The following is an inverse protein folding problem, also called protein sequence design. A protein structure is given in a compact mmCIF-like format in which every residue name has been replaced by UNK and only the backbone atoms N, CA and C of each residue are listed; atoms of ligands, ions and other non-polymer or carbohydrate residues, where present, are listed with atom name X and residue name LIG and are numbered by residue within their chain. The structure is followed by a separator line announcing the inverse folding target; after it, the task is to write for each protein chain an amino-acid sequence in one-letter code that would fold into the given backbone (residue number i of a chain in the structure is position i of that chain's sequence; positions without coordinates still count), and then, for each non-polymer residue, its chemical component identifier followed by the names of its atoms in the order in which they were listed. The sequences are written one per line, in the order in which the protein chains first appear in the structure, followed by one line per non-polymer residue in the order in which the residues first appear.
data_IF_596436121965
#
_entry.id   IF_596436121965
#
_cell.length_a   1.000
_cell.length_b   1.000
_cell.length_c   1.000
_cell.angle_alpha   90.00
_cell.angle_beta   90.00
_cell.angle_gamma   90.00
#
_symmetry.space_group_name_H-M   'P 1'
#
loop_
_entity.id
_entity.type
_entity.pdbx_description
1 polymer ?
#
# COMPACT_ATOMS: atom_id res chain seq x y z
N UNK A 1 -31.42 5.77 -3.97
CA UNK A 1 -31.11 4.77 -3.78
C UNK A 1 -30.54 3.87 -2.84
N UNK A 2 -30.62 1.97 -2.31
CA UNK A 2 -29.88 1.64 -1.07
C UNK A 2 -28.84 0.89 -1.81
N UNK A 3 -27.51 1.27 -1.40
CA UNK A 3 -26.39 1.17 -2.20
C UNK A 3 -25.38 0.39 -1.10
N UNK A 4 -24.74 -1.02 -0.97
CA UNK A 4 -24.35 -1.97 -0.31
C UNK A 4 -22.78 -1.49 -0.92
N UNK A 5 -21.71 -1.13 0.17
CA UNK A 5 -20.74 -1.55 -0.23
C UNK A 5 -19.59 -2.35 0.52
N UNK A 6 -18.82 -3.09 -0.49
CA UNK A 6 -18.62 -4.23 0.58
C UNK A 6 -16.63 -3.94 0.70
N UNK A 7 -16.31 -3.80 1.65
CA UNK A 7 -15.14 -3.22 2.29
C UNK A 7 -15.15 -1.83 2.89
N UNK A 8 -14.42 -1.48 4.35
CA UNK A 8 -14.36 -0.17 4.98
C UNK A 8 -12.99 -0.02 5.31
N UNK A 9 -12.08 -0.05 3.62
CA UNK A 9 -10.90 0.55 3.85
C UNK A 9 -11.37 2.01 2.93
N UNK A 10 -9.97 3.22 2.22
CA UNK A 10 -10.35 4.29 2.07
C UNK A 10 -10.89 3.97 1.11
N UNK A 11 -10.71 3.22 0.10
CA UNK A 11 -11.46 3.23 -1.04
C UNK A 11 -13.18 3.33 -0.98
N UNK A 12 -13.50 2.42 0.03
CA UNK A 12 -15.26 1.97 0.76
C UNK A 12 -15.81 3.27 1.08
N UNK A 13 -14.76 3.32 2.68
CA UNK A 13 -15.26 4.78 3.33
C UNK A 13 -15.81 5.84 2.01
N UNK A 14 -14.52 6.45 1.37
CA UNK A 14 -14.50 7.89 0.51
C UNK A 14 -15.61 7.00 -0.34
N UNK A 15 -15.99 5.98 -1.40
CA UNK A 15 -17.18 6.04 -1.84
C UNK A 15 -18.71 6.20 -0.89
N UNK A 16 -18.79 5.95 0.11
CA UNK A 16 -19.64 5.77 0.77
C UNK A 16 -20.10 7.10 1.25
N UNK A 17 -18.83 8.27 1.29
CA UNK A 17 -18.95 9.62 1.67
C UNK A 17 -19.41 10.40 0.86
N UNK A 18 -19.72 10.36 -0.63
CA UNK A 18 -19.38 10.99 -1.81
C UNK A 18 -21.20 10.71 -2.33
N UNK A 19 -21.22 9.32 -1.81
CA UNK A 19 -22.71 8.54 -2.65
C UNK A 19 -23.94 9.38 -1.13
N UNK A 20 -23.09 9.13 -0.09
CA UNK A 20 -24.50 9.77 1.06
C UNK A 20 -24.36 11.14 0.83
N UNK A 21 -23.46 12.17 0.67
CA UNK A 21 -23.40 13.25 -0.21
C UNK A 21 -24.83 13.31 -1.25
N UNK A 22 -24.37 12.62 -1.73
CA UNK A 22 -25.53 12.33 -3.62
C UNK A 22 -27.17 12.05 -2.68
N UNK A 23 -27.04 11.97 -1.71
CA UNK A 23 -28.86 11.61 -0.78
C UNK A 23 -29.08 9.92 -1.21
N UNK A 24 -27.51 9.28 -1.67
CA UNK A 24 -28.21 7.33 -1.11
C UNK A 24 -28.30 7.28 -0.07
N UNK A 25 -28.72 5.95 0.11
CA UNK A 25 -28.97 5.55 1.24
C UNK A 25 -27.56 3.86 1.57
N UNK A 26 -26.85 4.69 2.14
CA UNK A 26 -25.16 3.57 2.01
C UNK A 26 -25.27 2.57 3.47
N UNK A 27 -25.03 1.39 3.38
CA UNK A 27 -24.79 0.47 4.43
C UNK A 27 -23.36 0.07 3.75
N UNK A 28 -22.35 -0.36 4.60
CA UNK A 28 -20.88 -1.04 4.59
C UNK A 28 -20.81 -2.55 5.06
N UNK A 29 -20.04 -3.26 4.68
CA UNK A 29 -19.95 -4.51 4.62
C UNK A 29 -18.62 -4.34 5.25
N UNK A 30 -17.85 -4.98 6.35
CA UNK A 30 -16.68 -5.15 6.34
C UNK A 30 -16.40 -6.24 7.49
N UNK A 31 -15.40 -7.74 6.82
CA UNK A 31 -15.45 -8.71 7.56
C UNK A 31 -14.60 -8.31 9.20
N UNK A 32 -13.79 -7.57 9.02
CA UNK A 32 -12.75 -7.33 10.43
C UNK A 32 -13.82 -6.76 11.07
N UNK A 33 -13.21 -6.69 12.56
CA UNK A 33 -13.74 -5.86 13.32
C UNK A 33 -13.58 -4.46 13.78
N UNK A 34 -12.93 -4.17 12.88
CA UNK A 34 -12.59 -2.59 12.52
C UNK A 34 -12.34 -2.27 11.23
N UNK A 35 -12.27 -0.70 10.86
CA UNK A 35 -11.80 -0.04 9.74
C UNK A 35 -10.85 0.59 9.11
N UNK A 36 -10.32 0.26 7.88
CA UNK A 36 -9.25 1.09 7.35
C UNK A 36 -8.00 -0.21 6.54
N UNK A 37 -8.88 -1.30 6.30
CA UNK A 37 -8.20 -2.31 5.56
C UNK A 37 -6.75 -2.30 5.38
N UNK A 38 -6.07 -2.14 4.26
CA UNK A 38 -4.54 -2.33 4.47
C UNK A 38 -3.81 -1.28 5.27
N UNK A 39 -4.33 -0.21 5.70
CA UNK A 39 -3.82 0.98 6.47
C UNK A 39 -4.52 0.89 7.67
N UNK A 40 -5.18 0.09 8.22
CA UNK A 40 -5.13 -0.36 9.33
C UNK A 40 -3.89 -0.63 10.70
N UNK A 41 -4.26 -0.26 11.91
CA UNK A 41 -3.30 -0.40 12.72
C UNK A 41 -3.92 -1.25 14.26
N UNK A 42 -2.93 -1.09 14.92
CA UNK A 42 -3.73 -1.27 16.22
C UNK A 42 -2.12 -0.37 17.37
N UNK A 43 -3.01 -0.26 18.87
CA UNK A 43 -1.92 0.38 19.80
C UNK A 43 -2.17 -0.72 20.95
N UNK A 44 -1.15 -0.87 21.78
CA UNK A 44 -1.14 -1.16 22.50
C UNK A 44 -1.58 -0.14 24.60
N UNK A 45 -1.91 -0.95 25.40
CA UNK A 45 -2.82 0.05 26.37
C UNK A 45 -1.88 0.89 26.62
N UNK A 46 -1.13 0.90 27.11
CA UNK A 46 0.11 2.12 27.53
C UNK A 46 0.69 2.81 25.74
N UNK A 47 0.39 3.11 24.93
CA UNK A 47 0.67 4.01 23.48
C UNK A 47 -0.81 4.74 23.34
N UNK A 48 -0.13 6.07 23.72
CA UNK A 48 -1.33 7.29 22.72
C UNK A 48 -1.80 6.92 21.70
N UNK A 49 -0.56 6.72 20.61
CA UNK A 49 -0.97 6.43 18.84
C UNK A 49 -0.99 5.17 18.72
N UNK A 50 -1.61 4.92 17.84
CA UNK A 50 -1.61 3.50 17.07
C UNK A 50 -0.46 3.20 15.81
N UNK A 51 0.17 2.29 15.65
CA UNK A 51 0.99 1.34 14.57
C UNK A 51 0.10 1.22 13.23
N UNK A 52 0.65 1.44 12.09
CA UNK A 52 0.00 0.97 11.62
C UNK A 52 0.51 -1.19 11.35
N UNK A 53 -0.60 -1.74 10.90
CA UNK A 53 0.22 -3.09 10.31
C UNK A 53 0.48 -3.23 9.57
N UNK A 54 0.83 -2.54 8.56
CA UNK A 54 1.74 -2.64 7.14
C UNK A 54 2.08 -1.22 6.52
N UNK A 55 3.49 -0.45 7.23
CA UNK A 55 4.03 1.12 7.24
C UNK A 55 3.24 1.71 5.93
N UNK A 56 2.60 2.58 6.31
CA UNK A 56 2.12 3.75 5.53
C UNK A 56 2.50 4.87 5.76
N UNK A 57 2.37 5.55 4.53
CA UNK A 57 2.77 7.34 4.70
C UNK A 57 2.08 7.96 3.58
N UNK A 58 2.59 9.49 3.59
CA UNK A 58 1.36 9.91 2.79
C UNK A 58 2.41 11.21 1.81
N UNK A 59 2.44 11.75 0.75
CA UNK A 59 3.17 12.30 0.11
C UNK A 59 2.07 13.56 -0.07
N UNK A 60 3.34 14.75 0.05
CA UNK A 60 2.62 15.90 0.05
C UNK A 60 1.58 16.31 -1.58
N UNK A 61 2.35 15.27 -2.83
CA UNK A 61 1.50 15.31 -4.17
C UNK A 61 0.35 13.84 -3.92
N UNK A 62 -0.05 13.86 -2.70
CA UNK A 62 -1.25 12.78 -2.52
C UNK A 62 -2.88 13.91 -2.30
N UNK A 63 -3.16 14.29 -3.63
CA UNK A 63 -4.29 15.41 -3.83
C UNK A 63 -5.50 14.97 -3.34
N UNK A 64 -5.76 13.56 -3.33
CA UNK A 64 -7.42 12.97 -3.59
C UNK A 64 -7.19 12.71 -1.66
N UNK A 65 -5.69 12.35 -1.50
CA UNK A 65 -6.29 12.14 0.06
C UNK A 65 -6.63 13.45 1.19
N UNK A 66 -5.50 13.76 0.80
CA UNK A 66 -5.43 15.92 1.48
C UNK A 66 -6.72 16.58 1.00
N UNK A 67 -7.39 16.14 0.06
CA UNK A 67 -8.65 16.91 -0.38
C UNK A 67 -9.39 16.19 0.56
N UNK A 68 -9.92 14.90 0.37
CA UNK A 68 -10.59 14.44 1.52
C UNK A 68 -10.41 14.79 2.97
N UNK A 69 -9.21 15.06 3.60
CA UNK A 69 -9.01 15.46 4.91
C UNK A 69 -9.33 16.92 4.87
N UNK A 70 -9.32 17.69 3.90
CA UNK A 70 -9.70 19.35 3.56
C UNK A 70 -11.38 19.50 3.82
N UNK A 71 -12.06 18.50 3.00
CA UNK A 71 -13.44 18.64 3.26
C UNK A 71 -13.96 18.01 4.22
N UNK A 72 -13.09 17.44 4.79
CA UNK A 72 -13.69 16.92 6.22
C UNK A 72 -12.89 18.09 7.47
N UNK A 73 -11.95 19.09 7.58
CA UNK A 73 -11.56 20.15 8.12
C UNK A 73 -10.65 19.41 9.03
N UNK A 74 -9.82 18.85 8.51
CA UNK A 74 -8.63 18.10 9.90
C UNK A 74 -7.34 18.18 9.23
N UNK A 75 -7.20 19.53 7.95
CA UNK A 75 -5.24 19.31 7.95
C UNK A 75 -4.88 19.91 9.04
N UNK A 76 -5.20 20.54 10.04
CA UNK A 76 -4.04 20.62 11.37
C UNK A 76 -3.81 19.25 11.68
N UNK A 77 -4.39 18.63 11.34
CA UNK A 77 -4.29 16.94 12.24
C UNK A 77 -3.21 16.20 11.45
N UNK A 78 -2.59 16.49 9.75
CA UNK A 78 -1.64 15.95 9.14
C UNK A 78 -0.01 16.44 9.17
N UNK A 79 0.91 15.90 9.66
CA UNK A 79 2.38 16.58 9.61
C UNK A 79 3.12 15.51 8.54
N UNK A 80 4.12 16.21 8.08
CA UNK A 80 4.71 15.72 6.82
C UNK A 80 6.63 16.38 7.40
N UNK A 81 7.23 15.20 8.00
CA UNK A 81 8.16 15.65 8.90
C UNK A 81 9.20 15.06 7.39
N UNK A 82 10.39 15.33 7.38
CA UNK A 82 11.59 14.74 6.41
C UNK A 82 11.92 14.04 7.19
N UNK A 83 11.97 12.70 7.03
CA UNK A 83 12.57 11.27 7.24
C UNK A 83 14.15 11.48 6.72
N UNK A 84 15.15 10.57 7.44
CA UNK A 84 16.33 10.16 6.90
C UNK A 84 15.99 8.94 6.19
N UNK A 85 16.50 8.90 4.99
CA UNK A 85 16.20 7.52 4.14
C UNK A 85 17.85 7.09 3.88
N UNK A 86 18.13 5.82 4.06
CA UNK A 86 19.54 5.45 3.76
C UNK A 86 19.14 3.87 2.61
N UNK A 87 20.24 3.77 1.97
CA UNK A 87 20.69 2.64 1.30
C UNK A 87 21.91 2.13 1.71
N UNK A 88 21.50 0.39 1.62
CA UNK A 88 22.88 -0.05 2.20
C UNK A 88 24.03 -0.71 1.15
N UNK A 89 25.00 -0.34 1.18
CA UNK A 89 26.15 -0.85 -0.24
C UNK A 89 27.58 -0.87 0.38
N UNK A 90 28.15 -2.10 0.60
CA UNK A 90 29.48 -2.46 0.26
C UNK A 90 29.49 -2.47 2.12
N UNK A 91 28.79 -2.79 3.14
CA UNK A 91 29.27 -3.04 4.52
C UNK A 91 28.50 -1.48 4.84
N UNK A 92 27.82 -0.63 4.50
CA UNK A 92 27.53 0.53 5.06
C UNK A 92 26.68 1.11 4.26
N UNK A 93 25.82 2.11 5.11
CA UNK A 93 24.74 2.80 4.78
C UNK A 93 25.08 4.68 4.48
N UNK A 94 24.32 4.67 3.34
CA UNK A 94 24.63 5.54 2.72
C UNK A 94 23.38 6.76 2.44
N UNK A 95 23.42 8.22 2.86
CA UNK A 95 21.95 8.91 2.71
C UNK A 95 21.34 8.48 1.46
N UNK A 96 20.35 8.94 1.09
CA UNK A 96 19.31 8.27 -0.22
C UNK A 96 17.95 8.91 -0.01
N UNK A 97 17.90 10.32 0.89
CA UNK A 97 16.49 11.19 0.63
C UNK A 97 16.61 11.90 -0.26
N UNK A 98 17.61 12.77 -0.61
CA UNK A 98 17.71 13.72 -1.68
C UNK A 98 18.70 13.28 -3.15
N UNK A 99 18.00 14.56 -4.08
CA UNK A 99 18.62 14.35 -5.69
C UNK A 99 19.88 14.28 -5.11
N UNK A 100 20.82 15.21 -4.42
CA UNK A 100 22.34 14.94 -4.13
C UNK A 100 22.47 14.14 -3.65
N UNK A 101 22.02 13.74 -2.88
CA UNK A 101 22.55 12.43 -1.97
C UNK A 101 22.48 11.34 -2.94
N UNK A 102 21.53 11.04 -3.42
CA UNK A 102 21.62 9.91 -4.48
C UNK A 102 22.43 10.07 -5.69
N UNK A 103 22.82 11.14 -6.47
CA UNK A 103 24.14 11.51 -7.05
C UNK A 103 25.21 11.94 -6.12
N UNK A 104 25.30 11.43 -5.51
CA UNK A 104 26.74 11.39 -3.99
C UNK A 104 26.66 10.09 -3.40
N UNK A 105 25.87 9.10 -3.66
CA UNK A 105 25.88 7.77 -3.98
C UNK A 105 27.02 6.71 -4.70
N UNK A 106 27.73 6.47 -4.18
CA UNK A 106 28.89 5.40 -4.34
C UNK A 106 28.93 4.60 -5.65
N UNK A 107 27.61 3.81 -5.50
CA UNK A 107 26.90 2.62 -5.98
C UNK A 107 26.98 3.07 -7.66
N UNK A 108 26.63 4.39 -7.90
CA UNK A 108 26.59 5.03 -8.76
C UNK A 108 27.85 4.72 -9.85
N UNK A 109 29.14 5.08 -9.25
CA UNK A 109 30.49 4.82 -9.75
C UNK A 109 30.38 6.62 -10.31
N UNK A 110 31.61 6.82 -11.19
CA UNK A 110 31.87 8.18 -11.59
C UNK A 110 31.29 8.46 -13.46
N UNK A 111 31.34 9.59 -13.55
CA UNK A 111 31.16 10.28 -14.79
C UNK A 111 29.80 9.93 -15.62
N UNK A 112 29.80 9.23 -16.67
CA UNK A 112 28.54 8.95 -17.35
C UNK A 112 27.76 8.19 -16.67
N UNK A 113 27.44 7.07 -15.62
CA UNK A 113 26.34 7.28 -15.04
C UNK A 113 25.49 7.91 -14.48
N UNK A 114 26.63 8.65 -13.43
CA UNK A 114 25.62 9.46 -13.30
C UNK A 114 25.01 10.52 -13.98
N UNK A 115 25.17 10.88 -14.91
CA UNK A 115 24.82 11.90 -15.88
C UNK A 115 23.45 11.20 -16.50
N UNK A 116 23.43 9.75 -16.65
CA UNK A 116 22.51 8.67 -17.89
C UNK A 116 21.31 8.79 -16.32
N UNK A 117 21.89 8.36 -14.62
CA UNK A 117 20.55 8.52 -13.40
C UNK A 117 20.28 9.81 -13.55
N UNK A 118 21.00 11.15 -13.90
CA UNK A 118 19.68 12.36 -13.17
C UNK A 118 19.45 12.38 -15.07
N UNK A 119 19.35 12.55 -15.86
CA UNK A 119 19.04 12.92 -17.22
C UNK A 119 17.72 11.40 -17.09
N UNK A 120 17.88 10.19 -17.02
CA UNK A 120 16.89 9.54 -16.77
C UNK A 120 16.07 9.84 -16.16
N UNK A 121 16.18 10.47 -14.53
CA UNK A 121 15.04 11.05 -13.45
C UNK A 121 14.83 12.14 -13.95
N UNK A 122 15.68 13.21 -14.65
CA UNK A 122 14.65 14.25 -14.82
C UNK A 122 13.97 13.95 -16.60
N UNK A 123 13.90 13.35 -16.94
CA UNK A 123 13.13 12.65 -18.06
C UNK A 123 11.48 12.43 -17.29
N UNK A 124 11.80 11.10 -16.43
CA UNK A 124 10.87 10.32 -15.63
C UNK A 124 10.03 11.48 -14.80
N UNK A 125 10.68 12.66 -14.83
CA UNK A 125 9.62 13.62 -13.70
C UNK A 125 8.59 14.90 -14.69
N UNK A 126 9.55 14.62 -15.93
CA UNK A 126 8.69 15.79 -16.97
C UNK A 126 7.64 15.31 -17.89
N UNK A 127 8.35 13.87 -18.52
CA UNK A 127 7.07 13.63 -19.28
C UNK A 127 5.87 13.19 -18.90
N UNK A 128 4.68 13.16 -19.50
CA UNK A 128 3.49 12.89 -19.20
C UNK A 128 2.81 11.14 -20.13
N UNK A 129 4.12 11.03 -20.69
CA UNK A 129 3.54 10.10 -21.81
C UNK A 129 3.84 8.19 -21.28
N UNK A 130 3.05 8.14 -20.10
CA UNK A 130 2.93 7.29 -19.66
C UNK A 130 2.27 5.76 -20.60
N UNK A 131 1.79 5.99 -21.17
CA UNK A 131 0.73 5.12 -22.52
C UNK A 131 1.96 4.41 -23.19
N UNK A 132 3.25 5.15 -23.54
CA UNK A 132 4.04 4.80 -24.60
C UNK A 132 5.10 3.90 -23.26
N UNK A 133 5.52 4.38 -22.18
CA UNK A 133 6.51 3.19 -21.11
C UNK A 133 5.78 2.36 -20.47
N UNK A 134 4.09 2.17 -20.98
CA UNK A 134 3.72 0.94 -20.60
C UNK A 134 3.72 -0.01 -21.54
N UNK A 135 4.54 0.15 -22.98
CA UNK A 135 4.63 -0.83 -23.58
C UNK A 135 5.51 -1.32 -23.39
N UNK A 136 6.86 -1.16 -22.32
CA UNK A 136 8.21 -1.73 -22.56
C UNK A 136 8.66 -2.09 -21.03
N UNK A 137 9.02 -3.24 -20.72
CA UNK A 137 9.35 -3.28 -19.56
C UNK A 137 10.27 -2.41 -18.34
N UNK A 138 9.91 -1.97 -17.41
CA UNK A 138 11.27 -1.59 -16.72
C UNK A 138 12.46 -2.13 -16.62
N UNK A 139 12.63 -3.26 -16.72
CA UNK A 139 13.76 -3.60 -16.82
C UNK A 139 14.69 -3.61 -18.18
N UNK A 140 14.37 -3.62 -19.18
CA UNK A 140 14.85 -3.15 -20.39
C UNK A 140 15.04 -1.88 -20.78
N UNK A 141 13.73 -1.25 -20.27
CA UNK A 141 14.16 0.09 -20.57
C UNK A 141 15.35 0.40 -19.95
N UNK A 142 14.95 0.66 -17.92
CA UNK A 142 15.89 0.90 -17.68
C UNK A 142 17.83 0.50 -17.53
N UNK A 143 18.01 -0.51 -18.30
CA UNK A 143 19.10 -1.33 -18.51
C UNK A 143 19.49 -0.40 -19.62
N UNK A 144 18.96 -0.16 -20.66
CA UNK A 144 19.37 0.37 -21.63
C UNK A 144 19.71 2.17 -21.64
N UNK A 145 18.54 2.75 -20.67
CA UNK A 145 18.89 4.32 -20.75
C UNK A 145 19.90 4.58 -19.88
N UNK A 146 19.12 4.02 -18.33
CA UNK A 146 19.91 4.08 -17.12
C UNK A 146 21.16 3.76 -16.78
N UNK A 147 22.11 2.52 -18.40
CA UNK A 147 23.03 1.53 -18.16
C UNK A 147 23.00 0.74 -16.95
N UNK A 148 23.61 -0.23 -17.70
CA UNK A 148 23.99 -1.84 -17.00
C UNK A 148 24.14 -1.35 -15.40
N UNK A 149 25.26 -0.84 -15.12
CA UNK A 149 25.68 -0.47 -13.66
C UNK A 149 25.09 0.46 -12.67
N UNK A 150 24.02 1.07 -13.30
CA UNK A 150 22.98 1.96 -12.29
C UNK A 150 22.07 1.21 -12.58
N UNK A 151 21.73 0.38 -13.28
CA UNK A 151 20.47 -0.28 -13.49
C UNK A 151 21.14 -1.26 -12.27
N UNK A 152 22.14 -2.23 -12.38
CA UNK A 152 21.94 -3.36 -11.65
C UNK A 152 21.77 -2.83 -9.81
N UNK A 153 22.39 -1.72 -9.55
CA UNK A 153 22.75 -1.76 -7.85
C UNK A 153 21.71 -0.51 -7.33
N UNK A 154 21.10 -0.07 -8.50
CA UNK A 154 19.83 1.24 -7.72
C UNK A 154 18.46 0.64 -8.10
N UNK A 155 17.97 0.43 -9.86
CA UNK A 155 16.78 -0.30 -9.63
C UNK A 155 16.70 -2.04 -9.78
N UNK A 156 17.41 -2.67 -9.85
CA UNK A 156 17.21 -3.89 -9.99
C UNK A 156 16.83 -4.43 -8.99
N UNK A 157 17.20 -4.14 -7.67
CA UNK A 157 16.92 -4.35 -6.47
C UNK A 157 15.62 -4.04 -5.81
N UNK A 158 15.34 -2.86 -6.59
CA UNK A 158 13.75 -2.38 -6.40
C UNK A 158 12.84 -3.06 -6.99
N UNK A 159 13.36 -3.33 -8.20
CA UNK A 159 12.01 -4.37 -8.76
C UNK A 159 12.09 -5.62 -8.43
N UNK A 160 12.98 -6.18 -7.82
CA UNK A 160 13.35 -7.92 -7.24
C UNK A 160 12.57 -7.21 -6.12
N UNK A 161 12.82 -6.83 -4.86
CA UNK A 161 12.30 -6.73 -3.94
C UNK A 161 10.40 -6.29 -3.70
N UNK A 162 10.35 -5.73 -4.81
CA UNK A 162 9.00 -5.62 -5.12
C UNK A 162 8.41 -6.32 -5.61
N UNK A 163 8.33 -7.11 -6.95
CA UNK A 163 7.32 -7.97 -7.43
C UNK A 163 8.35 -9.55 -7.66
N UNK A 164 9.45 -9.93 -6.82
CA UNK A 164 9.98 -11.16 -7.06
C UNK A 164 10.21 -11.32 -7.91
N UNK A 165 9.79 -12.75 -8.51
CA UNK A 165 9.84 -13.00 -10.38
C UNK A 165 9.17 -12.66 -11.14
N UNK A 166 8.38 -11.82 -11.21
CA UNK A 166 7.82 -11.24 -11.86
C UNK A 166 8.67 -9.80 -12.59
N UNK A 167 9.62 -9.18 -11.77
CA UNK A 167 10.27 -7.76 -11.74
C UNK A 167 10.48 -7.98 -13.19
N UNK A 168 10.96 -8.88 -14.12
CA UNK A 168 11.13 -8.35 -15.30
C UNK A 168 10.08 -8.28 -16.69
N UNK A 169 9.10 -8.50 -15.76
CA UNK A 169 7.45 -8.22 -17.00
C UNK A 169 6.68 -7.16 -16.45
N UNK A 170 7.24 -6.42 -15.67
CA UNK A 170 6.69 -5.44 -14.75
C UNK A 170 7.10 -4.11 -15.59
N UNK A 171 5.80 -3.54 -16.31
CA UNK A 171 6.39 -2.38 -17.73
C UNK A 171 6.62 -0.89 -16.28
N UNK A 172 7.17 -0.13 -17.79
CA UNK A 172 7.75 1.05 -17.39
C UNK A 172 6.82 2.02 -16.93
N UNK A 173 5.73 1.91 -17.28
CA UNK A 173 4.70 2.98 -16.50
C UNK A 173 4.46 2.86 -14.87
N UNK A 174 4.75 2.06 -14.44
CA UNK A 174 4.89 1.66 -12.61
C UNK A 174 5.93 2.46 -11.83
N UNK A 175 7.31 2.36 -13.10
CA UNK A 175 8.43 2.80 -12.53
C UNK A 175 8.53 4.41 -12.77
N UNK A 176 7.95 4.69 -13.71
CA UNK A 176 7.63 6.50 -14.19
C UNK A 176 6.72 6.51 -12.85
N UNK A 177 5.60 6.19 -12.34
CA UNK A 177 4.75 7.08 -11.57
C UNK A 177 5.31 6.98 -10.14
N UNK A 178 6.03 5.85 -9.72
CA UNK A 178 6.75 5.99 -8.73
C UNK A 178 7.65 6.65 -8.71
N UNK A 179 8.30 7.23 -9.82
CA UNK A 179 9.42 8.72 -9.89
C UNK A 179 8.76 9.96 -9.69
N UNK A 180 7.53 10.02 -10.48
CA UNK A 180 6.92 11.68 -10.73
C UNK A 180 6.33 11.17 -9.50
N UNK A 181 5.47 10.72 -8.56
CA UNK A 181 4.61 11.07 -7.68
C UNK A 181 5.60 11.10 -6.51
N UNK A 182 6.36 10.84 -6.17
CA UNK A 182 7.44 10.85 -4.92
C UNK A 182 7.97 12.51 -4.56
N UNK A 183 7.84 12.91 -3.19
CA UNK A 183 8.01 13.64 -2.33
C UNK A 183 9.07 13.42 -1.14
N UNK A 184 10.18 14.71 -0.88
CA UNK A 184 11.29 14.26 0.36
C UNK A 184 10.55 14.34 1.29
N UNK A 185 9.22 14.91 1.82
CA UNK A 185 8.72 14.92 3.18
C UNK A 185 7.94 13.87 2.74
N UNK A 186 7.57 12.90 3.95
CA UNK A 186 6.26 11.45 4.14
C UNK A 186 5.16 12.25 4.96
N UNK A 187 3.89 12.24 5.20
CA UNK A 187 3.01 12.47 5.89
C UNK A 187 2.35 11.15 6.65
N UNK A 188 1.92 11.57 7.91
CA UNK A 188 1.06 10.90 8.85
C UNK A 188 0.03 11.60 9.34
N UNK A 189 -0.99 11.13 10.13
CA UNK A 189 -2.47 11.66 10.75
C UNK A 189 -1.83 11.86 12.43
N UNK A 190 -2.04 12.58 13.43
CA UNK A 190 -2.11 12.55 14.58
C UNK A 190 -2.33 11.51 14.83
N UNK A 191 -2.33 10.65 15.94
CA UNK A 191 -2.66 9.48 16.32
C UNK A 191 -2.60 8.19 15.19
N UNK A 192 -2.34 8.11 14.01
CA UNK A 192 -1.89 7.42 13.31
C UNK A 192 -2.75 7.36 12.06
N UNK A 193 -2.51 6.28 11.11
CA UNK A 193 -3.42 5.58 10.12
C UNK A 193 -4.93 5.43 10.67
N UNK A 194 -5.14 4.52 11.77
CA UNK A 194 -6.05 4.07 12.46
C UNK A 194 -6.97 4.84 12.87
N UNK A 195 -6.31 5.72 13.82
CA UNK A 195 -7.29 7.09 14.12
C UNK A 195 -8.02 7.90 13.18
N UNK A 196 -7.10 8.09 11.72
CA UNK A 196 -7.65 9.01 10.44
C UNK A 196 -8.92 8.07 10.31
N UNK A 197 -8.68 6.59 10.11
CA UNK A 197 -9.94 5.55 9.75
C UNK A 197 -11.07 6.03 10.64
N UNK A 198 -10.52 5.44 11.61
CA UNK A 198 -11.83 5.66 13.06
C UNK A 198 -12.71 6.73 12.79
N UNK A 199 -11.85 8.51 12.89
CA UNK A 199 -12.69 9.94 13.12
C UNK A 199 -13.28 9.71 11.53
N UNK A 200 -12.97 9.13 10.56
CA UNK A 200 -13.88 9.25 8.76
C UNK A 200 -14.78 8.12 9.24
N UNK A 201 -14.52 6.75 10.15
CA UNK A 201 -15.83 5.86 9.91
C UNK A 201 -16.96 6.58 11.05
N UNK A 202 -16.17 7.22 11.79
CA UNK A 202 -17.44 8.24 13.17
C UNK A 202 -18.27 9.30 12.16
N UNK A 203 -17.55 9.72 11.43
CA UNK A 203 -17.89 11.25 10.58
C UNK A 203 -19.28 10.23 9.24
N UNK A 204 -18.67 9.36 8.51
CA UNK A 204 -20.02 8.84 8.22
C UNK A 204 -21.11 8.13 8.65
N UNK A 205 -20.85 7.41 10.26
CA UNK A 205 -21.85 7.41 10.76
C UNK A 205 -22.83 8.34 11.40
N UNK A 206 -22.15 9.69 11.73
CA UNK A 206 -23.18 11.02 11.96
C UNK A 206 -23.98 11.28 10.32
N UNK A 207 -23.72 10.65 9.70
CA UNK A 207 -24.02 11.41 8.52
C UNK A 207 -25.11 10.12 7.62
N UNK A 208 -25.15 9.29 8.53
CA UNK A 208 -26.22 8.32 8.67
C UNK A 208 -25.92 6.83 7.59
N UNK A 209 -24.77 6.66 7.54
CA UNK A 209 -24.21 5.35 6.70
C UNK A 209 -24.08 4.23 8.28
N UNK A 210 -24.63 3.20 7.91
CA UNK A 210 -24.71 1.39 8.70
C UNK A 210 -23.30 1.46 8.19
N UNK A 211 -22.47 0.91 9.26
CA UNK A 211 -21.12 0.51 9.03
C UNK A 211 -21.14 -1.14 9.98
N UNK A 212 -21.30 -2.42 9.14
CA UNK A 212 -21.47 -3.05 9.58
C UNK A 212 -20.25 -3.74 9.92
N UNK A 213 -19.20 -3.82 11.10
CA UNK A 213 -18.17 -4.71 11.64
C UNK A 213 -18.43 -5.86 11.87
N UNK A 214 -17.26 -7.05 11.57
CA UNK A 214 -17.38 -7.98 11.54
C UNK A 214 -18.46 -9.16 10.77
N UNK A 215 -18.71 -8.70 9.84
CA UNK A 215 -19.94 -8.97 8.69
C UNK A 215 -19.52 -9.18 7.64
N UNK A 216 -18.46 -10.65 7.49
CA UNK A 216 -17.98 -10.77 5.86
C UNK A 216 -19.33 -11.37 5.35
N UNK A 217 -19.25 -10.56 4.10
CA UNK A 217 -20.35 -10.94 2.47
C UNK A 217 -19.81 -12.01 2.07
N UNK A 218 -21.12 -13.29 2.21
CA UNK A 218 -20.88 -14.24 1.94
C UNK A 218 -20.52 -14.59 0.08
N UNK A 219 -22.07 -14.16 -0.02
CA UNK A 219 -22.49 -13.96 -1.77
C UNK A 219 -22.96 -12.43 -2.06
N UNK A 220 -22.79 -12.59 -3.56
CA UNK A 220 -23.84 -11.38 -3.98
C UNK A 220 -24.50 -11.82 -5.22
N UNK A 221 -25.81 -12.21 -5.08
CA UNK A 221 -26.37 -12.90 -6.32
C UNK A 221 -27.76 -11.56 -6.36
N UNK A 222 -27.82 -11.58 -8.46
CA UNK A 222 -29.09 -10.50 -9.09
C UNK A 222 -29.90 -11.81 -8.42
N UNK A 223 -31.01 -10.85 -7.77
CA UNK A 223 -32.48 -11.35 -7.55
C UNK A 223 -33.67 -10.00 -8.25
N UNK A 224 -34.18 -10.53 -9.42
CA UNK A 224 -34.85 -9.67 -10.32
C UNK A 224 -34.11 -8.31 -10.39
N UNK A 225 -34.69 -7.33 -9.86
CA UNK A 225 -33.96 -5.31 -10.47
C UNK A 225 -33.06 -5.29 -9.49
N UNK A 226 -32.85 -5.59 -8.53
CA UNK A 226 -31.90 -5.99 -7.33
C UNK A 226 -30.91 -7.05 -7.00
N UNK A 227 -30.02 -6.50 -6.11
CA UNK A 227 -29.03 -7.39 -5.75
C UNK A 227 -28.53 -8.05 -4.23
N UNK A 228 -29.05 -9.26 -4.14
CA UNK A 228 -28.88 -9.83 -2.80
C UNK A 228 -27.29 -9.34 -1.81
N UNK A 229 -27.64 -9.16 -1.06
CA UNK A 229 -26.07 -9.49 -0.59
C UNK A 229 -26.30 -10.14 0.58
N UNK A 230 -25.49 -11.35 0.98
CA UNK A 230 -25.81 -12.43 1.93
C UNK A 230 -24.32 -12.21 2.96
N UNK A 231 -25.08 -11.89 4.50
CA UNK A 231 -23.97 -11.89 5.40
C UNK A 231 -24.40 -12.36 6.36
N UNK A 232 -23.65 -13.16 7.59
CA UNK A 232 -24.05 -13.75 8.02
C UNK A 232 -25.32 -14.72 8.18
N UNK A 233 -25.48 -15.33 7.41
CA UNK A 233 -26.42 -16.44 6.85
C UNK A 233 -27.60 -15.36 6.28
N UNK A 234 -27.99 -13.98 6.54
CA UNK A 234 -28.73 -13.18 6.29
C UNK A 234 -29.29 -12.67 4.60
N UNK A 235 -30.12 -12.50 3.87
CA UNK A 235 -29.56 -11.56 2.26
C UNK A 235 -30.75 -10.36 2.69
N UNK A 236 -30.21 -9.52 2.19
CA UNK A 236 -30.52 -8.37 1.89
C UNK A 236 -29.98 -7.38 1.18
N UNK A 237 -31.62 -6.66 0.18
CA UNK A 237 -31.83 -6.63 -0.88
C UNK A 237 -31.34 -5.15 -1.44
N UNK A 238 -30.66 -4.75 -2.32
CA UNK A 238 -29.86 -3.41 -2.73
C UNK A 238 -30.12 -2.83 -4.30
N UNK A 239 -30.12 -1.73 -4.18
CA UNK A 239 -30.39 -1.49 -5.48
C UNK A 239 -28.96 -1.82 -7.04
N UNK A 240 -27.73 -1.25 -5.43
CA UNK A 240 -26.68 -1.54 -6.06
C UNK A 240 -25.41 -1.68 -5.55
N UNK A 241 -24.71 -2.68 -5.89
CA UNK A 241 -23.73 -2.99 -5.13
C UNK A 241 -22.38 -2.87 -5.94
N UNK A 242 -21.37 -1.84 -4.52
CA UNK A 242 -19.93 -1.66 -4.75
C UNK A 242 -19.14 -2.83 -3.40
N UNK A 243 -18.27 -3.39 -4.28
CA UNK A 243 -16.91 -3.97 -4.17
C UNK A 243 -15.51 -3.51 -4.35
N UNK A 244 -14.64 -3.25 -3.02
CA UNK A 244 -13.83 -2.55 -2.76
C UNK A 244 -12.47 -3.65 -2.16
N UNK A 245 -12.58 -4.56 -2.85
CA UNK A 245 -11.88 -5.84 -2.10
C UNK A 245 -10.68 -6.26 -3.32
N UNK A 246 -10.22 -7.31 -3.00
CA UNK A 246 -9.21 -7.91 -3.92
C UNK A 246 -9.79 -8.51 -5.16
N UNK A 247 -9.15 -9.16 -6.62
CA UNK A 247 -9.79 -9.42 -7.81
C UNK A 247 -10.54 -11.03 -7.31
N UNK A 248 -9.61 -11.89 -6.00
CA UNK A 248 -10.04 -12.95 -6.12
C UNK A 248 -10.98 -13.22 -5.35
N UNK A 249 -11.26 -12.13 -4.47
CA UNK A 249 -12.44 -12.27 -3.71
C UNK A 249 -13.27 -11.68 -4.05
N UNK A 250 -13.38 -10.74 -4.92
CA UNK A 250 -14.61 -10.43 -6.06
C UNK A 250 -15.26 -11.56 -6.97
N UNK A 251 -14.63 -12.47 -7.78
CA UNK A 251 -14.75 -13.50 -8.08
C UNK A 251 -15.25 -14.57 -7.40
N UNK A 252 -14.87 -15.17 -5.98
CA UNK A 252 -15.56 -16.14 -4.87
C UNK A 252 -17.04 -14.98 -4.74
N UNK A 253 -17.57 -13.62 -4.50
CA UNK A 253 -18.70 -13.28 -3.81
C UNK A 253 -19.77 -13.04 -5.02
N UNK A 254 -18.94 -12.93 -6.27
CA UNK A 254 -20.22 -13.11 -7.73
C UNK A 254 -19.64 -13.64 -8.80
N UNK A 255 -19.80 -15.18 -8.18
CA UNK A 255 -19.31 -16.52 -9.11
C UNK A 255 -20.36 -16.01 -10.60
N UNK A 256 -21.59 -15.81 -10.60
CA UNK A 256 -22.23 -15.71 -11.58
C UNK A 256 -21.76 -14.73 -12.69
N UNK A 257 -20.72 -14.21 -12.11
CA UNK A 257 -20.52 -13.03 -13.58
C UNK A 257 -19.48 -13.87 -14.47
N UNK A 258 -20.11 -13.43 -15.92
CA UNK A 258 -19.36 -14.19 -17.07
C UNK A 258 -17.85 -14.42 -17.26
N UNK A 259 -17.77 -16.02 -17.35
CA UNK A 259 -16.37 -16.85 -17.27
C UNK A 259 -14.98 -16.01 -17.70
N UNK A 260 -15.44 -15.48 -19.29
CA UNK A 260 -14.21 -14.55 -19.48
C UNK A 260 -13.67 -13.29 -18.63
N UNK A 261 -14.97 -12.46 -17.60
CA UNK A 261 -14.64 -11.51 -16.66
C UNK A 261 -14.05 -11.82 -15.49
N UNK A 262 -14.25 -13.33 -15.03
CA UNK A 262 -14.47 -14.00 -14.17
C UNK A 262 -12.62 -13.87 -14.55
N UNK A 263 -11.89 -14.72 -15.27
CA UNK A 263 -10.88 -15.25 -15.66
C UNK A 263 -10.15 -13.96 -15.71
N UNK A 264 -10.49 -13.03 -15.69
CA UNK A 264 -9.68 -11.64 -16.10
C UNK A 264 -9.31 -11.01 -14.62
N UNK A 265 -10.41 -11.20 -13.86
CA UNK A 265 -9.83 -10.99 -12.41
C UNK A 265 -8.68 -11.83 -11.57
N UNK A 266 -9.06 -13.31 -11.85
CA UNK A 266 -8.53 -14.01 -11.57
C UNK A 266 -6.45 -14.13 -12.26
N UNK A 267 -6.40 -13.58 -13.29
CA UNK A 267 -5.53 -13.31 -14.18
C UNK A 267 -4.44 -11.89 -13.63
N UNK A 268 -5.07 -11.17 -12.64
CA UNK A 268 -4.88 -10.27 -12.42
C UNK A 268 -3.26 -10.41 -11.34
N UNK A 269 -2.36 -10.15 -11.45
CA UNK A 269 -1.32 -10.95 -10.38
C UNK A 269 -1.01 -9.87 -9.11
N UNK A 270 -0.49 -10.44 -8.23
CA UNK A 270 -0.24 -9.74 -7.11
C UNK A 270 0.73 -10.12 -5.78
N UNK A 271 1.42 -9.53 -5.36
CA UNK A 271 2.00 -10.01 -4.36
C UNK A 271 1.69 -10.16 -3.49
N UNK A 272 2.04 -10.71 -1.80
CA UNK A 272 1.50 -10.62 -0.71
C UNK A 272 2.62 -9.74 -0.24
N UNK A 273 2.24 -9.55 1.20
CA UNK A 273 3.39 -8.70 2.04
C UNK A 273 3.27 -9.72 3.75
N UNK A 274 4.58 -9.89 3.59
CA UNK A 274 4.37 -9.94 5.34
C UNK A 274 5.41 -9.08 6.34
N UNK A 275 4.96 -8.34 7.05
CA UNK A 275 5.33 -7.29 8.15
C UNK A 275 5.91 -7.63 9.32
N UNK A 276 7.08 -7.77 9.87
CA UNK A 276 7.28 -7.51 10.92
C UNK A 276 7.07 -6.28 12.05
N UNK A 277 6.41 -6.29 13.40
CA UNK A 277 6.01 -5.08 13.90
C UNK A 277 7.26 -4.82 15.40
N UNK A 278 8.28 -4.77 15.11
CA UNK A 278 8.91 -4.53 16.80
C UNK A 278 8.68 -3.52 17.43
N UNK A 279 8.24 -3.68 18.75
CA UNK A 279 8.89 -2.48 20.27
C UNK A 279 9.76 -3.17 20.59
N UNK A 280 10.91 -1.96 20.41
CA UNK A 280 12.43 -2.37 21.26
C UNK A 280 12.47 -1.45 22.49
N UNK A 281 13.10 -1.73 23.21
CA UNK A 281 13.91 -1.22 24.39
C UNK A 281 14.85 -0.01 24.17
N UNK A 282 15.97 0.03 23.02
CA UNK A 282 16.36 0.83 22.46
C UNK A 282 16.56 1.37 20.94
N UNK A 283 16.81 2.33 20.78
CA UNK A 283 16.93 2.84 19.10
C UNK A 283 17.66 2.04 18.43
N UNK A 284 17.40 1.47 17.78
CA UNK A 284 18.24 0.59 16.21
C UNK A 284 18.80 1.20 15.97
N UNK A 285 18.57 2.21 15.02
CA UNK A 285 19.56 3.29 14.14
C UNK A 285 20.12 4.22 15.25
N UNK A 286 21.86 4.20 15.47
CA UNK A 286 22.48 5.26 15.87
C UNK A 286 22.26 6.63 15.25
N UNK A 287 22.17 6.34 14.82
CA UNK A 287 22.31 8.32 13.06
C UNK A 287 20.72 8.47 12.90
N UNK A 288 19.72 7.80 13.43
CA UNK A 288 18.15 8.17 13.57
C UNK A 288 17.68 8.01 12.12
N UNK A 289 18.28 6.73 11.01
CA UNK A 289 17.83 6.66 10.00
C UNK A 289 16.20 6.41 10.26
N UNK A 290 15.19 6.50 9.04
CA UNK A 290 14.03 6.03 9.15
C UNK A 290 13.96 5.41 8.28
N UNK A 291 14.09 4.86 7.37
CA UNK A 291 13.82 4.63 6.32
C UNK A 291 15.48 3.59 5.38
N UNK A 292 15.72 2.60 5.36
CA UNK A 292 16.86 1.37 5.24
C UNK A 292 16.22 0.47 4.00
N UNK A 293 16.50 0.75 2.80
CA UNK A 293 16.65 0.15 1.45
C UNK A 293 17.71 -0.97 1.92
N UNK A 294 17.68 -2.68 2.11
CA UNK A 294 18.19 -3.47 2.22
C UNK A 294 18.18 -4.40 1.30
N UNK A 295 19.36 -4.49 0.12
CA UNK A 295 19.44 -5.09 -1.09
C UNK A 295 19.65 -6.57 -0.78
N UNK A 296 18.42 -7.76 -1.16
CA UNK A 296 18.14 -8.80 -1.07
C UNK A 296 19.95 -9.75 -1.10
N UNK A 297 20.63 -9.17 -1.75
CA UNK A 297 21.71 -9.85 -2.47
C UNK A 297 23.23 -9.20 -1.41
N UNK A 298 22.51 -8.48 -0.54
CA UNK A 298 23.62 -8.51 0.81
C UNK A 298 23.01 -9.18 1.96
N UNK A 299 22.28 -10.37 1.81
CA UNK A 299 21.85 -11.35 2.69
C UNK A 299 21.08 -10.55 3.53
N UNK A 300 20.05 -9.36 3.55
CA UNK A 300 19.05 -9.17 3.85
C UNK A 300 18.10 -10.14 3.79
N UNK A 301 17.06 -10.65 5.05
CA UNK A 301 15.96 -11.30 4.68
C UNK A 301 14.32 -10.67 4.22
N UNK A 302 14.69 -9.47 4.05
CA UNK A 302 13.51 -8.54 4.21
C UNK A 302 14.25 -6.97 3.20
N UNK A 303 13.23 -7.07 2.43
CA UNK A 303 13.25 -6.17 1.17
C UNK A 303 13.39 -4.00 1.96
N UNK A 304 12.82 -4.29 3.09
CA UNK A 304 12.72 -2.71 3.77
C UNK A 304 13.08 -2.86 5.44
N UNK A 305 13.63 -1.79 6.26
CA UNK A 305 13.67 -1.92 7.70
C UNK A 305 13.46 -0.42 7.87
N UNK A 306 11.97 -0.06 8.35
CA UNK A 306 11.54 1.40 8.80
C UNK A 306 11.28 1.28 10.45
N UNK A 307 12.25 2.07 10.87
CA UNK A 307 11.89 2.62 12.54
C UNK A 307 11.50 3.91 12.67
N UNK A 308 10.14 3.49 12.93
CA UNK A 308 9.12 4.52 12.73
C UNK A 308 9.31 5.40 14.28
N UNK A 309 9.65 5.16 15.14
CA UNK A 309 10.06 6.38 16.02
C UNK A 309 10.87 7.04 15.73
N UNK A 310 11.83 6.97 14.56
CA UNK A 310 12.73 8.09 13.92
C UNK A 310 11.97 9.34 12.90
N UNK A 311 10.75 9.10 12.72
CA UNK A 311 9.45 9.78 11.86
C UNK A 311 8.57 10.46 12.89
N UNK A 312 7.88 9.49 14.24
CA UNK A 312 7.08 9.73 15.07
C UNK A 312 7.73 9.33 16.75
N UNK A 313 7.25 11.03 17.37
CA UNK A 313 8.27 10.31 18.68
C UNK A 313 7.88 9.51 19.63
N UNK A 314 8.71 8.83 20.28
CA UNK A 314 8.74 7.43 20.81
C UNK A 314 7.87 7.73 22.10
N UNK A 315 7.52 9.07 22.33
CA UNK A 315 6.84 9.34 23.70
C UNK A 315 5.31 9.23 23.37
N UNK A 316 4.75 9.22 22.07
CA UNK A 316 3.51 8.38 21.79
C UNK A 316 3.58 7.13 21.92
N UNK A 317 4.34 6.15 21.66
CA UNK A 317 4.60 4.68 22.07
C UNK A 317 4.91 4.36 23.61
N UNK A 318 4.61 5.34 24.88
CA UNK A 318 4.92 4.59 25.90
C UNK A 318 6.61 4.66 26.10
N UNK A 319 7.92 5.41 25.67
CA UNK A 319 9.35 4.85 24.88
C UNK A 319 9.45 4.01 24.31
N UNK A 320 8.78 2.89 23.52
CA UNK A 320 8.63 1.84 23.04
C UNK A 320 9.32 2.70 21.39
N UNK A 321 10.49 2.10 21.24
CA UNK A 321 11.30 2.12 19.43
C UNK A 321 10.42 1.00 19.25
N UNK A 322 9.77 1.48 17.73
CA UNK A 322 8.93 0.56 16.88
C UNK A 322 9.49 0.55 15.55
N UNK A 323 9.84 -0.44 15.29
CA UNK A 323 10.29 -0.97 13.72
C UNK A 323 9.75 -1.94 13.39
N UNK A 324 9.62 -1.31 11.76
CA UNK A 324 9.22 -2.66 10.77
C UNK A 324 10.23 -3.26 10.27
N UNK A 325 9.75 -4.00 9.96
CA UNK A 325 10.89 -5.20 8.82
C UNK A 325 9.69 -5.84 8.18
N UNK A 326 9.82 -5.50 6.47
CA UNK A 326 8.84 -5.92 6.12
C UNK A 326 9.39 -6.83 4.16
N UNK A 327 8.76 -7.38 3.94
CA UNK A 327 9.41 -7.96 2.33
C UNK A 327 7.64 -8.08 1.26
N UNK A 328 7.93 -7.79 -0.26
CA UNK A 328 6.85 -7.96 -0.69
C UNK A 328 7.50 -9.75 -0.92
N UNK A 329 6.13 -10.68 -1.24
CA UNK A 329 6.53 -11.78 -0.93
C UNK A 329 5.25 -12.61 -2.53
N UNK A 330 5.62 -13.59 -2.95
CA UNK A 330 4.64 -14.40 -3.54
C UNK A 330 4.03 -15.50 -2.92
N UNK A 331 2.77 -15.42 -3.01
CA UNK A 331 1.65 -16.07 -2.05
C UNK A 331 2.14 -17.66 -2.03
N UNK A 332 1.99 -17.98 -0.60
CA UNK A 332 2.94 -19.22 -0.57
C UNK A 332 4.27 -19.13 -0.19
N UNK A 333 4.78 -18.43 -0.17
CA UNK A 333 6.46 -18.08 0.89
C UNK A 333 5.91 -18.57 1.58
N UNK A 334 7.70 -19.13 2.43
CA UNK A 334 7.85 -19.67 3.71
C UNK A 334 7.10 -18.99 4.77
N UNK A 335 7.52 -17.74 4.50
CA UNK A 335 7.30 -16.81 5.71
C UNK A 335 5.37 -16.81 6.11
N UNK A 336 5.05 -17.06 5.03
CA UNK A 336 3.53 -17.07 5.44
C UNK A 336 2.98 -18.05 6.53
N UNK A 337 3.62 -18.93 6.50
CA UNK A 337 3.62 -20.56 7.29
C UNK A 337 4.04 -20.25 8.74
N UNK A 338 5.09 -19.23 8.43
CA UNK A 338 6.26 -19.34 10.20
C UNK A 338 5.42 -18.80 10.67
N UNK A 339 5.84 -18.72 12.10
CA UNK A 339 5.03 -18.24 13.68
C UNK A 339 5.87 -16.88 13.79
N UNK A 340 5.71 -16.38 14.76
CA UNK A 340 6.31 -14.34 15.25
C UNK A 340 7.59 -14.82 15.68
N UNK A 341 7.92 -16.19 16.39
CA UNK A 341 8.89 -16.33 16.91
C UNK A 341 9.95 -16.79 16.06
N UNK A 342 9.82 -17.50 14.78
CA UNK A 342 10.64 -17.96 13.52
C UNK A 342 10.95 -16.95 12.76
N UNK A 343 10.07 -15.83 12.04
CA UNK A 343 10.73 -14.86 11.53
C UNK A 343 11.25 -14.24 12.63
N UNK A 344 11.10 -14.41 13.66
CA UNK A 344 12.14 -12.90 14.92
C UNK A 344 13.62 -13.72 14.48
N UNK A 345 13.63 -14.74 14.57
CA UNK A 345 14.83 -15.62 14.68
C UNK A 345 15.73 -15.53 13.38
N UNK A 346 14.90 -15.66 12.20
CA UNK A 346 15.41 -15.87 10.62
C UNK A 346 15.99 -14.11 10.88
N UNK A 347 15.46 -12.37 11.57
CA UNK A 347 15.25 -11.29 11.14
C UNK A 347 16.89 -10.51 11.95
N UNK A 348 16.73 -11.48 13.45
CA UNK A 348 17.88 -10.92 14.34
C UNK A 348 19.17 -11.09 13.50
N UNK A 349 20.06 -12.10 12.62
CA UNK A 349 20.77 -11.24 11.73
C UNK A 349 21.12 -10.46 11.12
N UNK A 350 19.84 -10.08 10.54
CA UNK A 350 19.87 -8.54 10.34
C UNK A 350 19.59 -7.58 11.04
N UNK A 351 19.14 -7.19 11.62
CA UNK A 351 19.38 -6.24 13.36
C UNK A 351 20.41 -5.91 13.59
N UNK A 352 21.21 -7.34 13.77
CA UNK A 352 22.78 -6.93 14.37
C UNK A 352 23.32 -6.41 12.87
N UNK A 353 23.22 -6.55 12.23
CA UNK A 353 24.13 -6.04 10.79
C UNK A 353 23.94 -4.57 10.67
N UNK A 354 22.49 -4.13 11.05
CA UNK A 354 21.89 -2.93 10.86
C UNK A 354 22.81 -1.83 12.61
N UNK A 355 22.84 -2.69 13.36
CA UNK A 355 23.14 -1.96 14.78
C UNK A 355 24.01 -3.38 15.06
N UNK A 356 25.78 -3.38 15.28
CA UNK A 356 26.18 -4.07 16.16
C UNK A 356 26.07 -4.49 17.67
N UNK A 357 25.33 -3.49 18.23
CA UNK A 357 25.26 -3.33 19.39
C UNK A 357 23.94 -4.25 20.02
N UNK A 358 22.95 -4.42 18.79
CA UNK A 358 21.53 -5.11 18.77
C UNK A 358 22.07 -6.51 19.90
N UNK A 359 20.95 -6.74 20.81
CA UNK A 359 20.64 -8.01 21.35
C UNK A 359 19.32 -8.42 21.24
N UNK A 360 19.09 -9.70 21.42
CA UNK A 360 17.86 -10.34 21.14
C UNK A 360 16.66 -9.52 22.46
N UNK A 361 17.24 -9.34 23.51
CA UNK A 361 16.64 -8.81 24.54
C UNK A 361 16.14 -7.29 24.92
N UNK A 362 16.22 -6.51 23.62
CA UNK A 362 15.87 -5.33 23.48
C UNK A 362 14.96 -5.57 22.74
N UNK A 363 14.51 -6.68 21.97
CA UNK A 363 12.67 -6.58 21.98
C UNK A 363 11.87 -7.19 23.00
N UNK A 364 11.05 -6.05 23.32
CA UNK A 364 9.69 -6.15 24.28
C UNK A 364 8.67 -7.09 23.39
N UNK A 365 7.97 -6.84 22.33
CA UNK A 365 7.04 -7.34 21.64
C UNK A 365 7.02 -7.28 19.99
N UNK A 366 6.51 -8.46 19.46
CA UNK A 366 6.75 -8.46 18.24
C UNK A 366 5.19 -8.87 17.65
N UNK A 367 4.70 -8.80 15.91
CA UNK A 367 3.61 -8.79 15.52
C UNK A 367 3.73 -9.07 14.44
N UNK A 368 3.42 -9.98 13.74
CA UNK A 368 3.42 -10.48 12.59
C UNK A 368 2.18 -9.94 11.87
N UNK A 369 2.03 -9.52 10.59
CA UNK A 369 1.10 -8.87 9.65
C UNK A 369 0.97 -9.54 8.59
N UNK A 370 -0.06 -10.20 7.92
CA UNK A 370 0.70 -11.19 6.79
C UNK A 370 -0.71 -10.61 5.47
N UNK A 371 -0.51 -10.61 4.26
CA UNK A 371 -1.99 -10.51 3.27
C UNK A 371 -1.21 -10.71 2.12
N UNK A 372 -2.21 -11.68 1.57
CA UNK A 372 -2.12 -11.85 0.15
C UNK A 372 -1.80 -11.50 -0.62
N UNK A 373 -2.49 -10.09 -1.07
CA UNK A 373 -2.50 -8.86 -1.13
C UNK A 373 -2.52 -7.49 -0.93
N UNK A 374 -1.31 -7.10 -1.91
CA UNK A 374 -0.80 -5.96 -1.21
C UNK A 374 -0.07 -4.88 -2.52
N UNK A 375 0.75 -5.41 -3.36
CA UNK A 375 1.32 -4.87 -4.53
C UNK A 375 0.78 -6.00 -5.64
N UNK A 376 -0.20 -4.97 -6.26
CA UNK A 376 -0.32 -5.51 -7.91
C UNK A 376 0.73 -5.45 -8.71
N UNK A 377 0.75 -6.60 -9.92
CA UNK A 377 1.93 -6.42 -10.81
C UNK A 377 1.95 -6.17 -12.20
N UNK A 378 2.17 -4.76 -12.40
CA UNK A 378 1.48 -4.27 -13.41
C UNK A 378 2.16 -4.43 -14.48
N UNK A 379 2.00 -5.72 -15.74
CA UNK A 379 2.71 -5.91 -16.75
C UNK A 379 2.56 -5.20 -18.15
N UNK A 380 3.10 -5.40 -19.05
CA UNK A 380 3.28 -4.78 -20.21
C UNK A 380 1.91 -5.11 -20.77
N UNK A 381 1.64 -3.59 -22.05
CA UNK A 381 0.06 -3.13 -22.13
C UNK A 381 -1.15 -3.77 -20.51
N UNK A 382 -1.22 -2.83 -19.25
CA UNK A 382 -1.81 -3.46 -18.49
C UNK A 382 -3.05 -2.82 -18.47
N UNK A 383 -2.66 -1.22 -19.12
CA UNK A 383 -4.50 -0.65 -19.38
C UNK A 383 -5.43 -1.37 -19.95
N UNK A 384 -5.10 -2.30 -20.71
CA UNK A 384 -6.05 -3.48 -21.46
C UNK A 384 -6.63 -4.76 -20.61
N UNK A 385 -5.81 -4.82 -19.90
CA UNK A 385 -6.41 -5.98 -18.84
C UNK A 385 -6.98 -5.33 -17.43
N UNK A 386 -7.00 -4.31 -17.51
CA UNK A 386 -7.62 -3.41 -16.28
C UNK A 386 -9.07 -4.19 -16.05
N UNK A 387 -9.98 -4.60 -15.31
CA UNK A 387 -11.04 -4.64 -15.50
C UNK A 387 -12.03 -3.19 -15.10
N UNK A 388 -13.41 -2.81 -15.77
CA UNK A 388 -14.07 -1.66 -16.14
C UNK A 388 -14.39 -1.70 -14.52
N UNK A 389 -14.50 -0.76 -13.83
CA UNK A 389 -15.51 -0.51 -12.62
C UNK A 389 -17.14 -0.81 -12.38
N UNK A 390 -17.14 -0.85 -13.95
CA UNK A 390 -19.05 -1.27 -13.96
C UNK A 390 -18.57 -2.62 -13.96
N UNK A 391 -19.10 -3.88 -13.54
CA UNK A 391 -19.16 -5.86 -14.10
C UNK A 391 -20.28 -5.61 -15.17
N UNK A 392 -20.53 -7.00 -15.88
CA UNK A 392 -21.52 -7.25 -16.68
C UNK A 392 -22.71 -7.38 -16.14
N UNK A 393 -22.65 -7.33 -15.12
CA UNK A 393 -23.94 -7.51 -13.57
C UNK A 393 -24.29 -6.33 -13.86
N UNK A 394 -25.84 -5.69 -14.18
CA UNK A 394 -26.36 -4.64 -13.83
C UNK A 394 -26.25 -4.04 -12.55
N UNK A 395 -25.89 -3.10 -11.74
CA UNK A 395 -26.18 -2.54 -10.83
C UNK A 395 -24.87 -2.91 -10.20
N UNK A 396 -24.14 -4.00 -10.56
CA UNK A 396 -22.87 -4.57 -9.64
C UNK A 396 -21.46 -3.82 -10.18
N UNK A 397 -20.25 -3.34 -9.17
CA UNK A 397 -19.48 -2.52 -9.54
C UNK A 397 -18.57 -3.03 -8.99
N UNK A 398 -17.37 -2.77 -9.31
CA UNK A 398 -15.85 -3.15 -8.80
C UNK A 398 -15.06 -2.20 -8.89
N UNK A 399 -14.00 -1.92 -7.81
CA UNK A 399 -13.13 -1.01 -7.39
C UNK A 399 -11.89 -1.37 -6.26
N UNK A 400 -11.23 -1.48 -7.30
CA UNK A 400 -9.72 -2.29 -6.43
C UNK A 400 -8.45 -1.40 -6.71
N UNK A 401 -7.31 -1.52 -5.69
CA UNK A 401 -6.13 -1.26 -5.55
C UNK A 401 -5.81 -2.02 -7.46
N UNK A 402 -6.10 -2.98 -7.57
CA UNK A 402 -5.53 -3.57 -9.40
C UNK A 402 -5.71 -2.56 -10.26
N UNK A 403 -7.29 -1.58 -10.16
CA UNK A 403 -7.47 -1.37 -11.14
C UNK A 403 -6.44 0.31 -10.61
N UNK A 404 -6.20 0.53 -9.92
CA UNK A 404 -5.01 2.02 -10.20
C UNK A 404 -4.37 1.69 -10.88
N UNK A 405 -3.90 2.76 -11.68
CA UNK A 405 -3.43 2.82 -13.25
C UNK A 405 -3.29 4.33 -13.90
N UNK A 406 -2.21 4.64 -14.17
CA UNK A 406 -0.98 4.15 -14.14
C UNK A 406 -0.04 4.19 -12.82
N UNK A 407 -0.80 5.05 -11.76
CA UNK A 407 -0.32 4.98 -10.74
C UNK A 407 -0.06 3.64 -9.59
N UNK A 408 1.08 3.70 -8.93
CA UNK A 408 1.34 3.18 -7.76
C UNK A 408 0.43 3.22 -6.76
N UNK A 409 0.06 1.91 -6.14
CA UNK A 409 -1.11 1.92 -4.81
C UNK A 409 -0.63 3.04 -3.72
N UNK A 410 -1.51 3.06 -2.85
CA UNK A 410 -1.68 4.04 -1.82
C UNK A 410 -2.77 4.04 -1.64
N UNK A 411 -3.49 4.89 -0.23
CA UNK A 411 -4.33 5.62 0.92
C UNK A 411 -5.07 6.39 -0.56
N UNK A 412 -4.27 7.20 -1.00
CA UNK A 412 -4.73 8.61 -2.06
C UNK A 412 -4.66 7.93 -3.00
N UNK A 413 -4.36 6.72 -3.41
CA UNK A 413 -5.48 6.46 -5.05
C UNK A 413 -6.48 5.35 -4.87
N UNK A 414 -6.61 4.92 -3.44
CA UNK A 414 -8.07 4.27 -2.53
C UNK A 414 -8.86 5.38 -3.05
N UNK A 415 -8.89 6.32 -2.43
CA UNK A 415 -9.30 7.43 -2.16
C UNK A 415 -10.11 7.75 -3.62
N UNK A 416 -8.98 8.13 -4.84
CA UNK A 416 -9.53 8.56 -5.92
C UNK A 416 -10.27 7.31 -6.54
N UNK A 417 -10.18 6.15 -6.56
CA UNK A 417 -10.74 5.03 -7.46
C UNK A 417 -12.36 4.67 -6.82
N UNK A 418 -12.45 4.91 -5.30
CA UNK A 418 -13.29 4.97 -4.61
C UNK A 418 -14.29 6.13 -5.07
N UNK A 419 -13.97 7.12 -5.02
CA UNK A 419 -14.97 8.46 -5.54
C UNK A 419 -15.13 8.22 -6.83
N UNK A 420 -14.46 7.80 -7.61
CA UNK A 420 -14.78 7.43 -9.25
C UNK A 420 -16.01 6.21 -9.20
N UNK A 421 -15.26 5.19 -8.51
CA UNK A 421 -16.39 4.53 -8.55
C UNK A 421 -17.99 4.65 -8.00
N UNK A 422 -18.14 5.82 -6.91
CA UNK A 422 -18.89 6.20 -6.44
C UNK A 422 -19.87 7.25 -7.31
N UNK A 423 -19.03 8.46 -7.98
CA UNK A 423 -19.93 8.75 -9.59
C UNK A 423 -20.47 7.70 -10.63
N UNK A 424 -19.94 6.95 -10.94
CA UNK A 424 -20.78 5.58 -11.57
C UNK A 424 -21.82 4.97 -11.02
N UNK A 425 -21.63 4.72 -9.40
CA UNK A 425 -22.69 4.45 -8.72
C UNK A 425 -24.24 4.84 -8.86
N UNK A 426 -23.58 6.19 -8.84
CA UNK A 426 -24.79 7.28 -7.91
C UNK A 426 -25.71 7.94 -9.52
N UNK A 427 -24.98 7.44 -10.38
CA UNK A 427 -25.89 7.79 -11.50
C UNK A 427 -26.72 6.66 -11.91
#
# INVERSE_FOLDING_TARGET
MKIAIIGAGFGGMAAAYDLRKAGHQVTIYESAKYVGGLASGFKEPHWDWSVEKFYHHWFQSDSEMLGLIQELGWEDKVMFPRPLTVMYYKGKFYPFDSILAALLFPGLGFGIDKVRFGFVGLFLRLTNNWKALEKVTADSWMMRWAGKNVYEKMWKPLLVGKFGPFYRDVNMAWMWARIKARTTRLGTFEGGFQNFANKFAEKLREMGIEIRLGAGVESIKREQAQLAVKSDGQSELFDKVLVTTSPSLMAKLAPDLPQNYLKGLLELKSMGAVVMVLSLKHQLSKDGYYWFNLPKEAGFPMLALVEHTNFVSKDHFGGDHIVYAGDYLEVGHEYFSMSDEQLLERFIPALKKINPDFKPDWVKKVWVNKTNYAQPVPLVNHSKNIPAIQTPIEGLYFASMSQVYPWDRGTNFAVEIGRRAARMVGQ
#
